data_IF_928588922745
#
_entry.id   IF_928588922745
#
_cell.length_a   1.000
_cell.length_b   1.000
_cell.length_c   1.000
_cell.angle_alpha   90.00
_cell.angle_beta   90.00
_cell.angle_gamma   90.00
#
_symmetry.space_group_name_H-M   'P 1'
#
loop_
_entity.id
_entity.type
_entity.pdbx_description
1 polymer ?
#
# COMPACT_ATOMS: atom_id res chain seq x y z
N UNK A 1 12.83 21.93 -3.30
CA UNK A 1 12.12 22.13 -1.65
C UNK A 1 11.17 20.80 -1.23
N UNK A 2 11.74 20.73 -0.52
CA UNK A 2 10.43 19.75 0.23
C UNK A 2 10.35 19.66 1.97
N UNK A 3 9.53 20.69 2.32
CA UNK A 3 9.67 20.83 3.39
C UNK A 3 9.33 19.91 4.47
N UNK A 4 10.08 19.65 5.30
CA UNK A 4 9.54 19.11 7.20
C UNK A 4 8.10 18.33 7.02
N UNK A 5 8.27 16.97 7.28
CA UNK A 5 7.92 15.63 7.72
C UNK A 5 8.21 15.75 9.44
N UNK A 6 7.74 16.74 9.89
CA UNK A 6 7.66 16.82 11.39
C UNK A 6 6.67 15.18 11.60
N UNK A 7 6.80 14.28 12.33
CA UNK A 7 6.22 13.59 12.93
C UNK A 7 5.39 13.94 14.20
N UNK A 8 4.07 14.74 13.69
CA UNK A 8 2.97 15.06 14.76
C UNK A 8 2.30 14.04 14.75
N UNK A 9 1.05 13.61 16.09
CA UNK A 9 0.34 12.26 16.02
C UNK A 9 -1.00 12.43 14.90
N UNK A 10 -0.89 14.27 14.29
CA UNK A 10 -1.98 13.85 13.41
C UNK A 10 -1.73 13.83 12.06
N UNK A 11 -0.14 13.48 11.87
CA UNK A 11 0.56 13.03 10.54
C UNK A 11 0.03 11.48 10.23
N UNK A 12 -0.02 11.07 11.79
CA UNK A 12 -0.48 9.08 11.50
C UNK A 12 -1.90 9.01 10.93
N UNK A 13 -2.76 9.69 11.06
CA UNK A 13 -4.28 9.60 9.93
C UNK A 13 -3.99 10.65 8.96
N UNK A 14 -3.24 11.46 9.10
CA UNK A 14 -3.43 12.17 7.22
C UNK A 14 -2.21 11.23 6.53
N UNK A 15 -1.64 10.55 6.68
CA UNK A 15 -0.50 9.18 6.00
C UNK A 15 -1.47 8.20 6.35
N UNK A 16 -1.88 8.01 6.59
CA UNK A 16 -2.83 6.52 6.67
C UNK A 16 -4.13 7.14 5.53
N UNK A 17 -4.98 8.21 5.70
CA UNK A 17 -5.69 8.64 4.87
C UNK A 17 -4.94 8.91 3.46
N UNK A 18 -3.74 9.30 2.79
CA UNK A 18 -3.19 9.09 1.57
C UNK A 18 -2.74 8.23 1.11
N UNK A 19 -2.53 7.03 2.37
CA UNK A 19 -2.17 5.74 2.01
C UNK A 19 -3.74 4.79 1.01
N UNK A 20 -4.65 5.31 1.81
CA UNK A 20 -5.70 4.91 1.47
C UNK A 20 -6.68 5.32 -0.01
N UNK A 21 -6.66 6.50 -0.16
CA UNK A 21 -6.89 6.96 -1.08
C UNK A 21 -5.76 7.15 -2.35
N UNK A 22 -4.46 6.65 -2.23
CA UNK A 22 -3.69 6.54 -3.71
C UNK A 22 -3.79 5.02 -3.93
N UNK A 23 -4.39 4.30 -2.83
CA UNK A 23 -4.37 2.78 -3.11
C UNK A 23 -6.12 2.74 -3.96
N UNK A 24 -7.04 3.55 -3.49
CA UNK A 24 -8.45 3.14 -4.07
C UNK A 24 -7.95 3.97 -5.75
N UNK A 25 -7.82 5.33 -5.61
CA UNK A 25 -7.05 5.65 -7.27
C UNK A 25 -6.29 4.46 -8.32
N UNK A 26 -5.99 3.36 -7.31
CA UNK A 26 -5.15 2.27 -8.17
C UNK A 26 -6.17 1.09 -8.82
N UNK A 27 -6.97 0.84 -7.81
CA UNK A 27 -7.78 -0.49 -8.02
C UNK A 27 -9.54 0.27 -8.14
N UNK A 28 -9.63 1.49 -7.75
CA UNK A 28 -11.76 1.83 -8.57
C UNK A 28 -11.08 2.00 -10.13
N UNK A 29 -12.11 1.22 -10.54
CA UNK A 29 -12.73 0.82 -11.70
C UNK A 29 -11.88 -0.19 -12.40
N UNK A 30 -11.11 -0.64 -11.45
CA UNK A 30 -10.14 -1.90 -12.43
C UNK A 30 -10.39 -3.35 -11.96
N UNK A 31 -10.05 -4.38 -12.56
CA UNK A 31 -9.83 -5.45 -12.25
C UNK A 31 -8.74 -5.60 -11.77
N UNK A 32 -8.82 -6.00 -10.43
CA UNK A 32 -7.28 -6.55 -9.44
C UNK A 32 -7.21 -8.09 -9.50
N UNK A 33 -5.94 -8.41 -9.85
CA UNK A 33 -4.98 -9.69 -10.00
C UNK A 33 -4.54 -9.78 -8.63
N UNK A 34 -4.96 -11.24 -7.82
CA UNK A 34 -4.27 -11.26 -6.84
C UNK A 34 -3.39 -12.54 -6.60
N UNK A 35 -2.56 -13.13 -6.45
CA UNK A 35 -1.38 -14.18 -6.91
C UNK A 35 -1.33 -14.55 -4.98
N UNK A 36 -1.78 -14.97 -4.01
CA UNK A 36 -1.25 -15.98 -2.59
C UNK A 36 0.00 -16.35 -2.60
N UNK A 37 0.43 -16.14 -1.79
CA UNK A 37 1.86 -16.97 -1.62
C UNK A 37 1.97 -17.64 -0.34
N UNK A 38 1.53 -17.58 0.58
CA UNK A 38 1.68 -17.52 1.93
C UNK A 38 0.59 -17.39 2.77
N UNK A 39 0.67 -18.15 4.15
CA UNK A 39 -0.41 -17.36 4.85
C UNK A 39 0.41 -16.85 6.66
N UNK A 40 0.07 -15.88 7.25
CA UNK A 40 0.34 -15.65 8.15
C UNK A 40 -0.07 -16.58 9.60
N UNK A 41 0.79 -16.50 10.43
CA UNK A 41 0.56 -16.99 12.00
C UNK A 41 -1.28 -16.65 12.46
N UNK A 42 -1.82 -15.48 11.47
CA UNK A 42 -3.42 -15.43 11.71
C UNK A 42 -3.78 -16.10 11.11
N UNK A 43 -3.61 -16.66 10.43
CA UNK A 43 -4.27 -17.52 9.07
C UNK A 43 -4.38 -17.12 7.62
N UNK A 44 -4.25 -15.18 7.58
CA UNK A 44 -4.57 -14.58 6.63
C UNK A 44 -3.88 -14.54 5.05
N UNK A 45 -4.36 -14.95 4.27
CA UNK A 45 -3.33 -15.04 2.86
C UNK A 45 -2.67 -13.44 2.44
N UNK A 46 -1.32 -13.78 2.18
CA UNK A 46 -0.73 -12.98 1.91
C UNK A 46 -0.35 -13.06 0.26
N UNK A 47 -0.80 -12.23 -0.33
CA UNK A 47 -0.64 -11.82 -1.51
C UNK A 47 -0.15 -10.73 -2.44
N UNK A 48 -0.14 -11.05 -3.52
CA UNK A 48 0.62 -10.13 -4.61
C UNK A 48 -0.09 -9.67 -5.42
N UNK A 49 -1.04 -8.15 -5.36
CA UNK A 49 -1.99 -7.72 -6.10
C UNK A 49 -1.47 -6.99 -7.32
N UNK A 50 -2.08 -6.95 -8.54
CA UNK A 50 -1.96 -6.06 -9.54
C UNK A 50 -3.04 -5.72 -10.63
N UNK A 51 -3.11 -4.56 -11.07
CA UNK A 51 -3.97 -4.11 -11.97
C UNK A 51 -3.88 -4.49 -13.31
N UNK A 52 -4.54 -3.15 -14.06
CA UNK A 52 -2.98 -3.09 -15.43
C UNK A 52 -1.42 -2.88 -15.46
N UNK A 53 -1.19 -2.19 -13.85
CA UNK A 53 0.26 -1.84 -13.53
C UNK A 53 0.52 -3.62 -12.53
N UNK A 54 2.16 -3.41 -13.14
CA UNK A 54 2.69 -4.90 -11.29
C UNK A 54 2.63 -3.93 -10.50
N UNK A 55 2.62 -5.08 -9.79
CA UNK A 55 2.36 -4.93 -7.62
C UNK A 55 2.02 -3.64 -7.70
N UNK A 56 0.25 -3.47 -7.14
CA UNK A 56 0.18 -2.05 -6.37
C UNK A 56 0.97 -1.89 -5.07
N UNK A 57 1.38 -2.89 -4.31
CA UNK A 57 2.08 -3.11 -2.96
C UNK A 57 3.25 -1.95 -3.35
N UNK A 58 4.17 -2.30 -4.03
CA UNK A 58 5.32 -2.38 -4.77
C UNK A 58 5.41 -0.39 -5.15
N UNK A 59 3.88 -0.08 -5.38
CA UNK A 59 3.77 1.32 -6.32
C UNK A 59 3.65 1.86 -4.77
N UNK A 60 2.86 1.56 -3.75
CA UNK A 60 2.76 2.28 -2.15
C UNK A 60 4.06 2.73 -1.93
N UNK A 61 4.74 1.77 -1.68
CA UNK A 61 6.77 1.37 -1.19
C UNK A 61 7.24 2.34 -1.84
N UNK A 62 7.06 2.31 -2.76
CA UNK A 62 8.00 3.67 -3.74
C UNK A 62 7.24 4.88 -4.02
N UNK A 63 6.34 5.60 -3.42
CA UNK A 63 5.51 6.89 -3.41
C UNK A 63 5.73 7.11 -1.35
N UNK A 64 6.35 6.26 -0.47
CA UNK A 64 6.46 6.46 0.65
C UNK A 64 5.51 6.19 1.76
N UNK A 65 4.14 5.18 1.17
CA UNK A 65 3.15 5.36 1.56
C UNK A 65 2.76 4.13 2.38
N UNK A 66 3.61 2.64 1.93
CA UNK A 66 3.68 2.05 2.51
C UNK A 66 5.18 1.85 3.16
N UNK A 67 5.29 0.52 4.32
CA UNK A 67 6.48 -0.08 4.23
C UNK A 67 6.72 -1.71 3.37
N UNK A 68 7.33 -1.22 2.67
CA UNK A 68 7.93 -3.08 2.51
C UNK A 68 7.83 -4.32 3.61
N UNK A 69 7.35 -5.26 3.06
CA UNK A 69 7.20 -6.56 4.41
C UNK A 69 8.49 -6.80 3.57
N UNK A 70 9.64 -7.44 4.41
CA UNK A 70 10.59 -8.53 4.24
C UNK A 70 10.05 -9.19 5.27
N UNK A 71 10.55 -10.50 5.02
CA UNK A 71 10.22 -11.98 6.26
C UNK A 71 11.61 -12.23 6.30
#
# INVERSE_FOLDING_TARGET
MRPSQRKDASCRRDCSKAAIAALAARVEGKTVSCVGHERDTYGRLIARCSTDEPDIGAKLVSAGLAWAFVK
#
